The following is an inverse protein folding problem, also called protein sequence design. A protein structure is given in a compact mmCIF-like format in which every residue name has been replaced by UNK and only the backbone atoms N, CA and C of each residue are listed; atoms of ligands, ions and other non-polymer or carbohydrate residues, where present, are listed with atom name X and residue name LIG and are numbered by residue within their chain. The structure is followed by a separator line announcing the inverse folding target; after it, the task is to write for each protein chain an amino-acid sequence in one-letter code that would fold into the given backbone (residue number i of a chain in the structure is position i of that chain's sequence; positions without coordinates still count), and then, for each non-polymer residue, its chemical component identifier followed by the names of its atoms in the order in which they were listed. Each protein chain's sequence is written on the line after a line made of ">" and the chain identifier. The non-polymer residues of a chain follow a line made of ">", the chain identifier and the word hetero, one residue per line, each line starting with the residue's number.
data_IF_224536201325
#
_entry.id   IF_224536201325
#
_cell.length_a   1.000
_cell.length_b   1.000
_cell.length_c   1.000
_cell.angle_alpha   90.00
_cell.angle_beta   90.00
_cell.angle_gamma   90.00
#
_symmetry.space_group_name_H-M   'P 1'
#
loop_
_entity.id
_entity.type
_entity.pdbx_description
1 polymer ?
#
# COMPACT_ATOMS: atom_id res chain seq x y z
N UNK A 1 8.52 12.08 46.67
CA UNK A 1 9.21 12.27 45.00
C UNK A 1 8.53 11.25 44.46
N UNK A 2 7.45 11.18 43.49
CA UNK A 2 7.07 10.75 42.48
C UNK A 2 7.19 10.91 41.25
N UNK A 3 8.29 11.09 40.59
CA UNK A 3 8.33 11.56 39.27
C UNK A 3 8.60 10.37 38.62
N UNK A 4 8.29 9.83 37.61
CA UNK A 4 8.50 9.48 36.20
C UNK A 4 7.71 7.80 36.21
N UNK A 5 6.71 7.72 36.49
CA UNK A 5 5.84 6.46 36.13
C UNK A 5 4.97 6.42 34.69
N UNK A 6 4.59 7.37 34.51
CA UNK A 6 3.32 8.25 34.12
C UNK A 6 4.00 8.45 32.77
N UNK A 7 5.46 9.16 32.71
CA UNK A 7 5.99 9.83 31.48
C UNK A 7 6.77 8.64 30.73
N UNK A 8 6.84 7.58 31.29
CA UNK A 8 7.61 6.22 30.58
C UNK A 8 6.08 5.97 29.95
N UNK A 9 5.12 5.72 30.80
CA UNK A 9 4.37 4.87 29.70
C UNK A 9 3.72 5.52 28.80
N UNK A 10 3.64 6.96 28.69
CA UNK A 10 2.70 7.69 27.72
C UNK A 10 3.91 7.86 26.01
N UNK A 11 5.70 7.58 26.41
CA UNK A 11 6.62 7.19 25.69
C UNK A 11 6.24 5.94 24.67
N UNK A 12 6.19 5.28 25.76
CA UNK A 12 6.12 3.98 25.72
C UNK A 12 4.82 3.80 24.34
N UNK A 13 3.71 3.72 24.94
CA UNK A 13 2.32 4.24 23.83
C UNK A 13 2.86 5.21 23.14
N UNK A 14 3.46 6.32 22.68
CA UNK A 14 3.57 6.88 21.10
C UNK A 14 4.76 5.84 21.03
N UNK A 15 5.79 5.66 21.16
CA UNK A 15 6.49 4.36 20.25
C UNK A 15 5.97 3.30 20.00
N UNK A 16 4.58 2.69 20.23
CA UNK A 16 4.41 1.35 20.41
C UNK A 16 3.05 2.09 18.96
N UNK A 17 2.81 3.24 18.90
CA UNK A 17 1.93 4.13 17.45
C UNK A 17 2.95 4.58 16.34
N UNK A 18 4.17 4.16 16.69
CA UNK A 18 4.90 4.85 15.67
C UNK A 18 5.35 3.83 14.75
N UNK A 19 5.33 2.36 15.12
CA UNK A 19 5.49 1.30 13.78
C UNK A 19 4.19 0.42 13.90
N UNK A 20 3.40 1.35 13.26
CA UNK A 20 2.43 0.11 12.45
C UNK A 20 2.38 -0.34 11.25
N UNK A 21 2.94 -1.60 11.47
CA UNK A 21 3.49 -2.22 10.15
C UNK A 21 2.77 -2.89 9.04
N UNK A 22 1.39 -2.18 9.42
CA UNK A 22 0.16 -3.05 8.47
C UNK A 22 -0.48 -1.03 7.80
N UNK A 23 -0.59 -1.77 6.59
CA UNK A 23 -1.07 -0.98 5.49
C UNK A 23 -2.57 -1.46 4.94
N UNK A 24 -3.35 -0.59 4.05
CA UNK A 24 -4.92 -1.06 3.64
C UNK A 24 -4.46 -1.03 2.19
N UNK A 25 -5.00 -1.55 1.35
CA UNK A 25 -5.26 -1.44 0.21
C UNK A 25 -6.46 -2.23 -0.75
N UNK A 26 -7.22 -1.78 -1.99
CA UNK A 26 -7.89 -2.13 -2.62
C UNK A 26 -7.51 -3.82 -3.21
N UNK A 27 -8.53 -4.84 -2.75
CA UNK A 27 -8.36 -6.60 -3.29
C UNK A 27 -8.47 -6.62 -4.20
N UNK A 28 -9.59 -5.81 -5.15
CA UNK A 28 -10.15 -5.58 -6.50
C UNK A 28 -10.20 -4.74 -7.54
N UNK A 29 -10.02 -4.54 -8.41
CA UNK A 29 -10.68 -3.31 -9.61
C UNK A 29 -12.13 -3.05 -9.28
N UNK A 30 -12.51 -2.26 -8.85
CA UNK A 30 -13.85 -1.36 -8.80
C UNK A 30 -14.55 -0.20 -9.16
N UNK A 31 -15.40 0.42 -10.07
CA UNK A 31 -16.07 1.03 -10.82
C UNK A 31 -17.23 1.97 -9.74
N UNK A 32 -17.29 3.54 -9.64
CA UNK A 32 -17.79 3.89 -8.99
C UNK A 32 -18.39 5.01 -10.31
N UNK A 33 -19.95 5.67 -10.17
CA UNK A 33 -20.36 6.29 -11.00
C UNK A 33 -20.88 7.72 -10.35
N UNK A 34 -20.56 9.09 -10.58
CA UNK A 34 -21.60 9.78 -10.28
C UNK A 34 -21.90 10.97 -11.42
N UNK A 35 -22.89 11.49 -11.04
CA UNK A 35 -24.02 12.52 -12.11
C UNK A 35 -24.26 13.70 -11.83
N UNK A 36 -23.62 14.65 -12.34
CA UNK A 36 -23.76 15.96 -11.70
C UNK A 36 -24.21 17.25 -13.15
N UNK A 37 -25.27 17.68 -12.77
CA UNK A 37 -25.94 18.57 -13.94
C UNK A 37 -25.71 17.78 -15.74
N UNK A 38 -25.93 16.59 -15.48
CA UNK A 38 -25.80 15.79 -17.02
C UNK A 38 -24.57 15.32 -17.27
N UNK A 39 -23.95 16.16 -16.70
CA UNK A 39 -22.10 15.43 -16.60
C UNK A 39 -22.30 14.03 -15.96
N UNK A 40 -21.22 13.02 -16.71
CA UNK A 40 -21.06 11.80 -16.31
C UNK A 40 -19.75 11.83 -15.73
N UNK A 41 -19.80 11.00 -14.55
CA UNK A 41 -18.26 10.79 -13.98
C UNK A 41 -18.16 9.27 -13.49
N UNK A 42 -17.26 8.84 -14.47
CA UNK A 42 -16.60 7.16 -14.03
C UNK A 42 -15.52 7.01 -13.68
N UNK A 43 -15.27 6.61 -12.32
CA UNK A 43 -14.06 6.06 -11.83
C UNK A 43 -13.95 4.91 -11.75
N UNK A 44 -12.18 4.54 -12.02
CA UNK A 44 -11.61 3.00 -12.49
C UNK A 44 -11.04 3.45 -11.11
N UNK A 45 -10.96 2.02 -10.17
CA UNK A 45 -10.25 1.91 -9.17
C UNK A 45 -9.20 0.67 -9.58
N UNK A 46 -8.31 0.62 -9.43
CA UNK A 46 -7.13 -0.40 -9.49
C UNK A 46 -5.90 -0.85 -8.29
N UNK A 47 -5.91 -1.98 -7.41
CA UNK A 47 -4.74 -2.30 -7.14
C UNK A 47 -3.64 -2.39 -8.41
N UNK A 48 -2.56 -1.54 -7.87
CA UNK A 48 -1.14 -1.30 -8.60
C UNK A 48 0.11 -1.64 -7.82
N UNK A 49 1.37 -1.98 -8.25
CA UNK A 49 2.83 -2.24 -7.17
C UNK A 49 3.37 -1.35 -8.51
N UNK A 50 3.64 -1.10 -9.26
CA UNK A 50 4.26 -0.50 -10.26
C UNK A 50 3.80 0.73 -10.97
N UNK A 51 4.91 1.17 -11.47
CA UNK A 51 4.60 2.66 -12.66
C UNK A 51 3.95 1.93 -13.57
N UNK A 52 4.73 0.81 -14.08
CA UNK A 52 4.67 -0.08 -15.11
C UNK A 52 3.22 -0.11 -15.19
N UNK A 53 2.87 -1.24 -14.31
CA UNK A 53 1.16 -1.32 -14.31
C UNK A 53 -0.31 -0.02 -14.52
N UNK A 54 0.66 1.14 -13.61
CA UNK A 54 -0.19 2.11 -13.86
C UNK A 54 -0.47 2.30 -15.13
N UNK A 55 0.50 2.74 -15.56
CA UNK A 55 0.97 2.60 -17.33
C UNK A 55 0.09 1.64 -18.24
N UNK A 56 -0.14 1.04 -17.85
CA UNK A 56 -1.31 -0.12 -18.71
C UNK A 56 -2.21 -0.25 -18.29
N UNK A 57 -2.80 0.10 -17.01
CA UNK A 57 -4.14 0.77 -16.49
C UNK A 57 -4.96 1.53 -17.20
N UNK A 58 -3.71 2.62 -17.47
CA UNK A 58 -4.38 4.01 -17.69
C UNK A 58 -4.49 3.87 -19.23
N UNK A 59 -3.60 3.40 -20.16
CA UNK A 59 -3.76 2.85 -21.74
C UNK A 59 -5.25 2.13 -21.28
N UNK A 60 -5.42 1.03 -20.81
CA UNK A 60 -6.55 0.55 -21.20
C UNK A 60 -7.77 1.11 -20.84
N UNK A 61 -8.13 1.84 -19.82
CA UNK A 61 -9.30 2.99 -19.52
C UNK A 61 -9.26 3.89 -20.43
N UNK A 62 -8.16 4.58 -21.11
CA UNK A 62 -8.30 5.64 -22.65
C UNK A 62 -8.81 4.75 -23.43
N UNK A 63 -8.73 3.05 -23.80
CA UNK A 63 -8.91 2.85 -24.98
C UNK A 63 -10.45 2.49 -24.46
N UNK A 64 -10.28 1.76 -23.63
CA UNK A 64 -12.33 1.94 -22.94
C UNK A 64 -12.64 3.10 -23.08
N UNK A 65 -12.48 3.98 -22.99
CA UNK A 65 -13.97 5.33 -22.76
C UNK A 65 -13.12 6.13 -23.76
N UNK A 66 -12.40 5.84 -25.10
CA UNK A 66 -11.69 6.70 -25.85
C UNK A 66 -12.85 7.86 -26.25
N UNK A 67 -14.27 7.92 -26.52
CA UNK A 67 -14.68 8.93 -26.51
C UNK A 67 -14.89 10.07 -25.76
N UNK A 68 -14.15 10.06 -24.20
CA UNK A 68 -13.96 11.09 -23.21
C UNK A 68 -12.97 11.91 -23.27
N UNK A 69 -12.74 13.41 -23.14
CA UNK A 69 -12.20 14.46 -23.30
C UNK A 69 -11.01 14.35 -21.80
N UNK A 70 -11.28 14.19 -20.74
CA UNK A 70 -10.42 13.47 -19.52
C UNK A 70 -10.69 12.47 -18.68
N UNK A 71 -9.40 12.41 -18.72
CA UNK A 71 -9.30 10.88 -17.93
C UNK A 71 -8.06 11.52 -16.56
N UNK A 72 -8.31 12.17 -15.47
CA UNK A 72 -7.70 12.40 -14.59
C UNK A 72 -7.63 11.26 -13.70
N UNK A 73 -6.47 11.45 -13.28
CA UNK A 73 -5.73 10.62 -12.00
C UNK A 73 -5.12 10.79 -10.91
N UNK A 74 -5.07 9.68 -9.88
CA UNK A 74 -4.18 9.80 -9.01
C UNK A 74 -3.61 8.23 -8.54
N UNK A 75 -2.56 8.33 -7.77
CA UNK A 75 -2.29 6.99 -7.31
C UNK A 75 -1.33 6.88 -6.22
N UNK A 76 -1.61 6.39 -5.24
CA UNK A 76 0.04 6.06 -4.13
C UNK A 76 0.56 4.48 -4.35
N UNK A 77 2.40 4.38 -4.39
CA UNK A 77 2.33 3.60 -4.52
C UNK A 77 3.11 3.03 -2.89
N UNK A 78 3.68 2.06 -2.60
CA UNK A 78 4.24 1.89 -1.43
C UNK A 78 3.40 1.49 0.13
N UNK A 79 3.52 0.91 1.21
CA UNK A 79 3.25 0.44 2.25
C UNK A 79 3.57 2.27 2.81
N UNK A 80 4.72 2.73 2.33
CA UNK A 80 5.47 4.17 3.30
C UNK A 80 4.69 5.24 2.52
N UNK A 81 3.70 5.51 1.10
CA UNK A 81 3.27 6.04 0.54
C UNK A 81 4.59 7.05 0.01
N UNK A 82 5.76 6.43 -0.69
CA UNK A 82 6.89 7.48 -0.63
C UNK A 82 6.53 8.08 -2.27
N UNK A 83 5.63 7.31 -3.41
CA UNK A 83 5.29 7.50 -4.60
C UNK A 83 4.25 8.05 -4.82
N UNK A 84 3.91 9.12 -5.03
CA UNK A 84 2.01 9.56 -5.52
C UNK A 84 2.16 10.20 -6.40
N UNK A 85 0.85 10.71 -6.98
CA UNK A 85 1.25 11.42 -8.34
C UNK A 85 -0.35 12.00 -8.69
N UNK A 86 -1.13 13.21 -8.82
CA UNK A 86 -2.43 13.17 -9.37
C UNK A 86 -1.98 14.12 -10.51
N UNK A 87 -2.95 13.97 -11.69
CA UNK A 87 -3.34 14.59 -12.78
C UNK A 87 -4.40 15.09 -13.26
N UNK A 88 -4.56 16.22 -14.02
CA UNK A 88 -5.69 16.76 -14.29
C UNK A 88 -6.06 16.10 -16.11
N UNK A 89 -5.63 16.21 -16.72
CA UNK A 89 -5.62 15.63 -17.84
C UNK A 89 -6.25 16.50 -18.55
N UNK A 90 -6.08 18.17 -18.89
CA UNK A 90 -6.82 19.09 -19.42
C UNK A 90 -7.63 19.39 -18.93
N UNK A 91 -8.07 19.19 -17.63
CA UNK A 91 -8.85 19.75 -16.52
C UNK A 91 -8.26 21.34 -16.11
N UNK A 92 -8.69 22.30 -15.66
CA UNK A 92 -7.87 23.04 -15.03
C UNK A 92 -6.99 22.63 -13.62
N UNK A 93 -5.95 22.98 -13.48
CA UNK A 93 -4.73 22.51 -12.55
C UNK A 93 -5.39 22.08 -11.18
N UNK A 94 -5.31 21.27 -10.40
CA UNK A 94 -5.81 21.38 -9.25
C UNK A 94 -7.20 20.94 -8.71
N UNK A 95 -7.93 20.95 -9.71
CA UNK A 95 -9.53 20.83 -9.76
C UNK A 95 -9.73 19.02 -10.05
N UNK A 96 -8.73 18.39 -10.21
CA UNK A 96 -9.61 16.43 -10.78
C UNK A 96 -8.50 15.72 -9.92
N UNK A 97 -7.02 16.20 -10.22
CA UNK A 97 -6.24 15.58 -9.77
C UNK A 97 -6.05 15.16 -8.17
N UNK A 98 -6.03 15.99 -7.50
CA UNK A 98 -6.14 16.42 -6.25
C UNK A 98 -6.93 16.08 -5.69
N UNK A 99 -8.51 16.16 -5.81
CA UNK A 99 -9.63 15.72 -4.85
C UNK A 99 -9.18 14.08 -5.32
N UNK A 100 -9.20 13.47 -6.31
CA UNK A 100 -8.80 12.44 -6.38
C UNK A 100 -7.79 11.76 -5.82
N UNK A 101 -6.49 11.98 -5.59
CA UNK A 101 -5.63 11.92 -4.81
C UNK A 101 -6.33 12.14 -2.93
N UNK A 102 -6.89 13.17 -2.67
CA UNK A 102 -7.12 13.29 -1.05
C UNK A 102 -8.31 11.82 -1.02
N UNK A 103 -8.98 11.73 -2.20
CA UNK A 103 -9.81 10.59 -1.35
C UNK A 103 -9.11 9.26 -1.10
N UNK A 104 -7.71 8.75 -1.63
CA UNK A 104 -6.93 8.26 -1.46
C UNK A 104 -6.37 8.05 -0.26
N UNK A 105 -6.08 9.10 0.24
CA UNK A 105 -5.19 9.69 1.42
C UNK A 105 -6.41 9.46 2.61
N UNK A 106 -7.61 10.00 2.55
CA UNK A 106 -8.66 10.48 3.48
C UNK A 106 -8.85 8.61 4.04
N UNK A 107 -8.75 7.83 3.31
CA UNK A 107 -9.13 5.98 3.51
C UNK A 107 -8.13 5.50 3.66
N UNK A 108 -6.95 6.19 4.17
CA UNK A 108 -5.88 5.70 4.11
C UNK A 108 -4.78 4.36 3.41
N UNK A 109 -5.49 4.53 2.46
CA UNK A 109 -5.05 3.54 1.49
C UNK A 109 -3.25 3.69 0.40
N UNK A 110 -3.18 3.18 0.34
CA UNK A 110 -1.56 2.68 -0.62
C UNK A 110 -2.23 1.35 -1.88
N UNK A 111 -0.98 1.35 -2.57
CA UNK A 111 -0.93 0.56 -3.80
C UNK A 111 -2.10 0.55 -4.92
N UNK A 112 -2.77 1.60 -4.66
CA UNK A 112 -3.81 2.12 -5.73
C UNK A 112 -3.90 2.86 -6.54
N UNK A 113 -4.70 3.05 -7.98
CA UNK A 113 -4.64 3.89 -9.49
C UNK A 113 -6.22 4.44 -8.88
N UNK A 114 -6.39 5.81 -9.10
CA UNK A 114 -8.04 6.27 -9.25
C UNK A 114 -7.84 7.06 -10.29
N UNK A 115 -8.57 6.23 -11.60
CA UNK A 115 -8.66 7.12 -12.88
C UNK A 115 -10.50 7.52 -13.09
N UNK A 116 -10.72 8.35 -13.42
CA UNK A 116 -12.20 9.50 -13.12
C UNK A 116 -12.04 10.10 -14.75
N UNK A 117 -12.94 9.05 -15.32
CA UNK A 117 -13.16 9.72 -16.89
C UNK A 117 -14.48 10.76 -16.91
N UNK A 118 -14.61 11.92 -17.44
CA UNK A 118 -15.53 12.41 -17.47
C UNK A 118 -16.10 12.72 -19.15
N UNK A 119 -17.85 12.65 -19.02
CA UNK A 119 -18.48 13.07 -20.14
C UNK A 119 -19.42 14.43 -19.83
N UNK A 120 -18.84 15.68 -20.69
CA UNK A 120 -19.69 16.32 -20.19
C UNK A 120 -20.98 16.63 -20.67
N UNK A 121 -22.13 17.39 -19.98
CA UNK A 121 -23.61 16.78 -20.11
C UNK A 121 -24.31 18.17 -20.55
N UNK A 122 -23.35 19.42 -21.22
CA UNK A 122 -23.65 20.42 -21.60
C UNK A 122 -24.02 21.58 -20.31
N UNK A 123 -23.89 21.76 -19.37
CA UNK A 123 -23.98 22.85 -18.38
C UNK A 123 -22.60 22.84 -17.93
N UNK A 124 -21.60 24.20 -17.90
CA UNK A 124 -20.54 23.99 -17.46
C UNK A 124 -21.20 23.68 -15.53
N UNK A 125 -20.18 23.60 -14.64
CA UNK A 125 -20.46 23.15 -13.35
C UNK A 125 -19.73 23.86 -12.63
N UNK A 126 -19.02 24.58 -12.82
CA UNK A 126 -17.60 25.48 -12.52
C UNK A 126 -16.84 24.71 -11.22
N UNK A 127 -15.63 25.44 -10.85
CA UNK A 127 -14.51 25.06 -10.29
C UNK A 127 -15.17 24.26 -8.83
N UNK A 128 -15.51 24.91 -8.48
CA UNK A 128 -16.31 24.19 -7.21
C UNK A 128 -17.06 22.31 -7.47
N UNK A 129 -18.07 22.98 -8.43
CA UNK A 129 -18.72 21.80 -8.96
C UNK A 129 -17.75 20.57 -9.32
N UNK A 130 -16.78 20.89 -10.23
CA UNK A 130 -16.24 19.78 -10.76
C UNK A 130 -14.87 18.90 -9.33
N UNK A 131 -14.35 19.90 -8.87
CA UNK A 131 -14.00 19.61 -7.30
C UNK A 131 -14.42 18.32 -6.39
N UNK A 132 -15.84 18.71 -6.39
CA UNK A 132 -17.24 17.75 -5.77
C UNK A 132 -17.26 16.55 -6.07
N UNK A 133 -17.16 16.34 -7.82
CA UNK A 133 -17.72 15.59 -8.95
C UNK A 133 -16.80 14.62 -8.55
N UNK A 134 -15.23 15.11 -8.99
CA UNK A 134 -14.21 14.15 -9.03
C UNK A 134 -13.67 13.65 -7.76
N UNK A 135 -14.15 14.40 -6.54
CA UNK A 135 -14.27 14.12 -5.41
C UNK A 135 -14.79 12.81 -4.68
N UNK A 136 -16.44 13.16 -5.48
CA UNK A 136 -17.57 12.36 -4.91
C UNK A 136 -17.13 11.16 -6.07
N UNK A 137 -17.09 10.92 -7.32
CA UNK A 137 -16.89 9.92 -7.92
C UNK A 137 -15.62 8.68 -7.45
N UNK A 138 -14.71 9.42 -7.20
CA UNK A 138 -13.55 8.73 -6.45
C UNK A 138 -13.97 7.62 -5.12
N UNK A 139 -14.40 8.50 -4.65
CA UNK A 139 -15.45 8.18 -3.25
C UNK A 139 -15.71 6.94 -3.38
N UNK A 140 -17.05 6.96 -4.40
CA UNK A 140 -17.83 5.93 -4.76
C UNK A 140 -17.17 4.76 -5.31
N UNK A 141 -16.21 4.83 -6.24
CA UNK A 141 -15.14 3.68 -6.45
C UNK A 141 -14.48 3.06 -5.52
N UNK A 142 -14.03 3.82 -4.16
CA UNK A 142 -13.65 3.13 -2.99
C UNK A 142 -14.33 2.57 -1.86
N UNK A 143 -15.53 2.79 -2.18
CA UNK A 143 -16.78 2.96 -1.29
C UNK A 143 -17.27 1.27 -1.73
N UNK A 144 -17.45 1.14 -3.04
CA UNK A 144 -17.27 0.05 -3.91
C UNK A 144 -16.74 -1.14 -3.78
N UNK A 145 -15.21 -0.65 -3.28
CA UNK A 145 -14.14 -1.55 -2.98
C UNK A 145 -14.16 -2.52 -1.37
N UNK A 146 -13.47 -3.46 -1.99
CA UNK A 146 -13.79 -4.58 -0.29
C UNK A 146 -11.69 -4.02 0.08
N UNK A 147 -11.88 -3.18 1.25
CA UNK A 147 -10.44 -2.54 1.84
C UNK A 147 -9.86 -3.89 2.34
N UNK A 148 -8.47 -4.50 2.45
CA UNK A 148 -7.80 -5.43 3.05
C UNK A 148 -6.77 -4.52 3.59
N UNK A 149 -6.63 -5.12 4.70
CA UNK A 149 -5.22 -4.79 5.50
C UNK A 149 -3.87 -5.73 5.24
N UNK A 150 -2.96 -5.14 4.71
CA UNK A 150 -1.60 -6.15 5.39
C UNK A 150 -0.37 -5.61 5.98
N UNK A 151 0.41 -6.68 6.06
CA UNK A 151 1.37 -6.31 7.03
C UNK A 151 2.69 -6.32 6.36
N UNK A 152 3.43 -5.14 6.36
CA UNK A 152 5.07 -5.03 5.83
C UNK A 152 5.43 -6.47 6.50
N UNK A 153 6.22 -7.25 5.90
CA UNK A 153 7.01 -8.35 5.86
C UNK A 153 8.50 -7.77 5.48
N UNK A 154 9.91 -8.25 6.33
CA UNK A 154 11.03 -8.23 5.43
C UNK A 154 11.23 -9.76 5.37
N UNK A 155 12.25 -9.99 4.42
CA UNK A 155 12.64 -11.09 4.00
C UNK A 155 14.04 -11.37 4.79
N UNK A 156 14.28 -12.15 5.16
CA UNK A 156 15.66 -12.71 5.65
C UNK A 156 16.44 -14.19 5.09
N UNK A 157 17.81 -14.39 5.21
CA UNK A 157 18.14 -15.51 4.59
C UNK A 157 19.30 -15.87 5.90
N UNK A 158 18.92 -16.77 6.56
CA UNK A 158 19.57 -17.51 7.33
C UNK A 158 20.49 -18.78 6.88
N UNK A 159 21.94 -18.41 7.25
CA UNK A 159 22.71 -19.79 6.50
C UNK A 159 22.96 -20.35 7.99
N UNK A 160 23.47 -21.63 7.55
CA UNK A 160 23.61 -22.30 8.90
C UNK A 160 24.45 -23.58 8.62
N UNK A 161 24.93 -24.62 9.23
CA UNK A 161 25.55 -25.87 8.83
C UNK A 161 24.59 -27.20 9.28
N UNK A 162 24.63 -28.17 8.72
CA UNK A 162 23.27 -29.01 9.69
C UNK A 162 23.05 -29.60 11.03
N UNK A 163 24.46 -29.35 11.95
CA UNK A 163 24.18 -29.63 13.19
C UNK A 163 23.12 -28.55 13.93
N UNK A 164 23.43 -27.19 13.08
CA UNK A 164 22.47 -26.63 13.67
C UNK A 164 20.93 -26.23 13.14
N UNK A 165 20.75 -27.25 12.05
CA UNK A 165 19.44 -27.58 11.99
C UNK A 165 18.10 -26.98 13.11
N UNK A 166 18.08 -27.86 14.05
CA UNK A 166 17.39 -28.02 15.42
C UNK A 166 17.00 -26.54 16.11
N UNK A 167 17.84 -25.91 16.24
CA UNK A 167 18.48 -24.59 16.73
C UNK A 167 17.55 -23.27 15.81
N UNK A 168 17.48 -23.53 14.46
CA UNK A 168 16.93 -22.79 13.39
C UNK A 168 15.72 -23.02 13.12
N UNK A 169 15.22 -24.34 13.18
CA UNK A 169 13.71 -24.76 13.12
C UNK A 169 13.06 -24.64 14.80
N UNK A 170 13.72 -24.78 15.97
CA UNK A 170 13.35 -24.23 16.83
C UNK A 170 12.95 -22.61 16.89
N UNK A 171 13.83 -21.82 16.27
CA UNK A 171 13.65 -20.51 16.29
C UNK A 171 12.35 -19.95 15.23
N UNK A 172 12.09 -20.77 13.83
CA UNK A 172 10.86 -20.63 13.01
C UNK A 172 10.02 -21.11 13.84
N UNK A 173 9.69 -22.09 14.70
CA UNK A 173 8.78 -22.48 15.47
C UNK A 173 8.02 -21.30 16.67
N UNK A 174 9.12 -20.70 17.34
CA UNK A 174 8.74 -19.77 18.50
C UNK A 174 8.81 -18.54 17.79
N UNK A 175 9.31 -18.57 17.26
CA UNK A 175 8.63 -16.75 16.80
C UNK A 175 7.41 -16.90 15.31
N UNK A 176 7.03 -18.05 14.78
CA UNK A 176 5.96 -18.46 14.01
C UNK A 176 6.46 -17.85 12.54
N UNK A 177 7.92 -18.38 12.05
CA UNK A 177 8.34 -17.77 11.23
C UNK A 177 7.55 -18.16 9.53
N UNK A 178 7.36 -17.06 8.90
CA UNK A 178 6.68 -17.83 7.33
C UNK A 178 7.64 -18.17 6.68
N UNK A 179 8.48 -19.42 6.81
CA UNK A 179 9.36 -20.05 5.89
C UNK A 179 9.09 -20.01 4.26
N UNK A 180 9.63 -19.38 3.32
CA UNK A 180 9.38 -18.86 1.57
C UNK A 180 10.39 -19.83 1.20
N UNK A 181 11.34 -20.25 1.59
CA UNK A 181 11.96 -21.06 0.74
C UNK A 181 13.40 -21.77 1.66
N UNK A 182 13.51 -23.57 1.61
CA UNK A 182 14.70 -23.88 2.05
C UNK A 182 15.37 -25.00 0.97
N UNK A 183 16.98 -24.72 1.18
CA UNK A 183 18.06 -25.66 0.89
C UNK A 183 18.45 -26.12 1.71
N UNK A 184 18.70 -27.40 2.22
CA UNK A 184 19.06 -28.30 2.96
C UNK A 184 20.52 -29.22 2.27
N UNK A 185 21.42 -28.62 1.49
CA UNK A 185 23.00 -28.99 1.60
C UNK A 185 23.86 -28.92 2.54
N UNK A 186 25.15 -29.61 1.67
CA UNK A 186 26.17 -29.24 3.26
C UNK A 186 26.20 -27.60 4.22
N UNK A 187 25.98 -26.89 3.23
CA UNK A 187 25.72 -25.59 3.73
C UNK A 187 23.76 -25.44 3.71
N UNK A 188 23.12 -25.55 4.96
CA UNK A 188 21.87 -24.76 4.57
C UNK A 188 21.33 -23.47 4.37
N UNK A 189 20.65 -23.67 3.60
CA UNK A 189 19.82 -22.05 3.53
C UNK A 189 18.09 -22.43 3.82
N UNK A 190 18.03 -21.26 4.61
CA UNK A 190 16.45 -21.34 4.98
C UNK A 190 16.43 -19.69 4.70
N UNK A 191 14.83 -18.78 3.88
CA UNK A 191 14.37 -18.08 3.63
C UNK A 191 13.33 -17.77 4.73
N UNK A 192 13.11 -16.64 5.13
CA UNK A 192 11.52 -16.59 5.99
C UNK A 192 11.49 -15.15 6.13
N UNK A 193 10.02 -14.52 5.85
CA UNK A 193 9.58 -13.34 5.93
C UNK A 193 9.08 -13.21 7.95
N UNK A 194 8.98 -12.28 8.18
CA UNK A 194 8.20 -11.93 9.73
C UNK A 194 8.10 -10.06 9.44
N UNK A 195 7.08 -9.93 10.43
CA UNK A 195 6.63 -9.04 10.56
C UNK A 195 7.78 -7.37 10.57
N UNK A 196 7.29 -6.46 10.06
CA UNK A 196 8.78 -5.52 10.40
C UNK A 196 8.88 -5.01 12.04
N UNK A 197 7.68 -5.19 12.47
CA UNK A 197 7.66 -4.67 13.74
C UNK A 197 8.44 -5.84 14.88
N UNK A 198 8.29 -6.91 14.47
CA UNK A 198 9.04 -7.98 15.40
C UNK A 198 10.43 -8.33 14.66
N UNK A 199 11.04 -7.56 13.74
CA UNK A 199 12.00 -7.81 12.72
C UNK A 199 13.55 -7.77 14.09
N UNK A 200 13.58 -6.52 14.74
CA UNK A 200 14.79 -6.43 15.54
C UNK A 200 14.59 -7.59 16.70
N UNK A 201 14.07 -7.97 17.04
CA UNK A 201 13.80 -9.05 18.11
C UNK A 201 13.88 -10.40 17.62
N UNK A 202 13.62 -10.54 15.96
CA UNK A 202 13.90 -12.24 15.37
C UNK A 202 15.63 -11.84 15.13
N UNK A 203 15.33 -10.97 14.40
CA UNK A 203 17.19 -11.12 13.78
C UNK A 203 18.46 -10.70 14.74
N UNK A 204 18.09 -10.14 15.93
CA UNK A 204 19.10 -10.08 17.39
C UNK A 204 18.67 -11.52 17.77
N UNK A 205 17.86 -12.36 17.84
CA UNK A 205 18.03 -13.86 18.37
C UNK A 205 18.87 -14.35 17.84
N UNK A 206 18.54 -14.77 16.13
CA UNK A 206 19.49 -15.40 15.24
C UNK A 206 21.11 -15.20 15.96
N UNK A 207 21.45 -13.78 15.81
CA UNK A 207 22.29 -13.32 15.97
C UNK A 207 23.22 -13.57 17.42
N UNK A 208 22.89 -14.14 18.32
CA UNK A 208 23.36 -14.74 19.43
C UNK A 208 23.75 -15.85 19.58
N UNK A 209 23.52 -16.52 18.15
CA UNK A 209 24.44 -17.76 17.84
C UNK A 209 25.21 -17.57 16.69
N UNK A 210 26.54 -17.47 16.96
CA UNK A 210 27.56 -16.89 16.35
C UNK A 210 27.88 -18.06 15.05
N UNK A 211 27.34 -19.14 14.63
CA UNK A 211 26.86 -19.95 13.43
C UNK A 211 26.43 -19.72 12.54
N UNK A 212 25.05 -18.75 13.20
CA UNK A 212 23.96 -18.88 12.10
C UNK A 212 24.63 -17.55 11.26
N UNK A 213 24.54 -17.09 9.96
CA UNK A 213 24.83 -15.93 9.37
C UNK A 213 23.41 -15.40 8.84
N UNK A 214 22.78 -14.48 9.10
CA UNK A 214 21.66 -13.74 8.86
C UNK A 214 22.24 -12.65 7.77
N UNK A 215 21.35 -12.60 6.90
CA UNK A 215 21.36 -11.74 6.24
C UNK A 215 19.88 -10.94 5.52
N UNK A 216 19.43 -9.86 5.76
CA UNK A 216 18.51 -9.12 4.76
C UNK A 216 18.63 -9.11 3.58
N UNK A 217 17.06 -9.73 3.00
CA UNK A 217 16.78 -9.51 1.13
C UNK A 217 16.11 -8.13 1.50
N UNK A 218 15.33 -8.18 1.57
CA UNK A 218 14.08 -7.38 0.89
C UNK A 218 12.79 -6.95 1.88
N UNK A 219 12.38 -5.90 1.71
CA UNK A 219 10.81 -5.70 1.95
C UNK A 219 9.51 -5.85 1.29
N UNK A 220 8.42 -6.42 1.51
CA UNK A 220 7.65 -6.89 1.14
C UNK A 220 6.10 -6.36 1.55
#
# INVERSE_FOLDING_TARGET
>A
MDWDFTFSLRYLYLFLLIFDDKYKEVKSPTTGIYKEKGSKFTAYSYPVYSEEEIKEKLEAVKKLEHSARHHCYAYILNPDKSAQRANDDGEPSSIAGKPILGQILSNDLTNILIVVVRYFGGVKLGVSGLIRSYKTAAAQAILESTIITKTIKEQYQVNFKYPQMNDVMRLVKEFDLEVMNTDFQIECKLIFAVPKSKTDTVVNTFKKNHELRIKYLKSS
#
